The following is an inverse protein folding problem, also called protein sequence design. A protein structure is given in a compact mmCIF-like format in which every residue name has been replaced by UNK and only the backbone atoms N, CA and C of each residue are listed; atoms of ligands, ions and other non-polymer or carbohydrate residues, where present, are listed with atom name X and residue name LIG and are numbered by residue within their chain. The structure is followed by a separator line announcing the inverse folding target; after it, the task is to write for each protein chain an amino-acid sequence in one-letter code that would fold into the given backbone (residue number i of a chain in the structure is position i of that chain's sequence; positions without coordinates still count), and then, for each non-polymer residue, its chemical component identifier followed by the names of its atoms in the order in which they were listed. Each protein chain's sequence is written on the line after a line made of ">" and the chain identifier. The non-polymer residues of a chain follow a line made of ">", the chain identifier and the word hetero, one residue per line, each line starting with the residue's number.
data_IF_008345821673
#
_entry.id   IF_008345821673
#
_cell.length_a   1.000
_cell.length_b   1.000
_cell.length_c   1.000
_cell.angle_alpha   90.00
_cell.angle_beta   90.00
_cell.angle_gamma   90.00
#
_symmetry.space_group_name_H-M   'P 1'
#
loop_
_entity.id
_entity.type
_entity.pdbx_description
1 polymer ?
#
# COMPACT_ATOMS: atom_id res chain seq x y z
N UNK A 1 -4.90 6.78 -7.43
CA UNK A 1 -4.90 5.60 -8.29
C UNK A 1 -3.62 4.43 -7.41
N UNK A 2 -4.49 3.45 -7.64
CA UNK A 2 -3.86 2.11 -7.18
C UNK A 2 -3.47 1.14 -8.40
N UNK A 3 -2.46 0.76 -8.44
CA UNK A 3 -2.10 -0.40 -9.18
C UNK A 3 -1.76 -1.16 -8.80
N UNK A 4 -1.73 -2.61 -9.07
CA UNK A 4 -1.08 -4.23 -8.32
C UNK A 4 -0.54 -4.79 -9.23
N UNK A 5 0.70 -5.33 -9.45
CA UNK A 5 1.09 -6.44 -10.29
C UNK A 5 1.01 -7.27 -9.19
N UNK A 6 0.98 -8.64 -9.86
CA UNK A 6 0.46 -9.61 -9.20
C UNK A 6 1.70 -10.92 -9.65
N UNK A 7 2.88 -11.82 -8.94
CA UNK A 7 4.00 -13.05 -9.91
C UNK A 7 2.73 -13.96 -10.21
N UNK A 8 2.69 -14.37 -11.04
CA UNK A 8 1.97 -16.09 -11.71
C UNK A 8 2.03 -16.40 -10.39
N UNK A 9 2.51 -17.09 -9.42
CA UNK A 9 2.47 -17.58 -8.72
C UNK A 9 1.19 -17.15 -7.35
N UNK A 10 1.11 -16.22 -7.22
CA UNK A 10 0.09 -15.66 -6.08
C UNK A 10 0.88 -15.39 -4.97
N UNK A 11 2.30 -15.46 -5.41
CA UNK A 11 2.78 -15.61 -3.39
C UNK A 11 2.76 -14.27 -2.98
N UNK A 12 3.22 -13.23 -4.00
CA UNK A 12 3.49 -12.07 -3.93
C UNK A 12 2.63 -11.36 -4.53
N UNK A 13 1.89 -9.65 -4.45
CA UNK A 13 2.04 -8.68 -4.90
C UNK A 13 2.47 -7.47 -4.65
N UNK A 14 2.98 -6.88 -5.69
CA UNK A 14 3.54 -5.58 -5.54
C UNK A 14 2.71 -4.07 -5.78
N UNK A 15 2.51 -3.59 -5.11
CA UNK A 15 1.13 -2.45 -5.28
C UNK A 15 1.72 -0.74 -5.02
N UNK A 16 1.68 0.14 -6.13
CA UNK A 16 1.94 1.41 -6.19
C UNK A 16 0.33 2.47 -6.20
N UNK A 17 0.62 3.46 -5.09
CA UNK A 17 -0.64 4.23 -4.80
C UNK A 17 0.06 5.54 -4.97
N UNK A 18 -0.22 5.98 -6.07
CA UNK A 18 -0.37 7.60 -5.98
C UNK A 18 -1.60 8.22 -5.31
N UNK A 19 -1.45 9.09 -4.59
CA UNK A 19 -2.31 9.91 -3.36
C UNK A 19 -1.90 11.42 -3.87
N UNK A 20 -2.76 11.97 -4.56
CA UNK A 20 -2.73 13.33 -4.46
C UNK A 20 -3.09 14.07 -3.55
N UNK A 21 -2.13 14.81 -2.04
CA UNK A 21 -2.72 14.94 -1.03
C UNK A 21 -3.19 16.63 -0.91
N UNK A 22 -3.77 16.96 -1.82
CA UNK A 22 -3.85 18.31 -2.09
C UNK A 22 -5.42 18.94 -1.34
N UNK A 23 -6.36 17.70 -0.81
CA UNK A 23 -7.36 17.90 0.28
C UNK A 23 -7.12 17.98 1.30
N UNK A 24 -7.18 19.13 2.20
CA UNK A 24 -7.09 18.83 3.69
C UNK A 24 -7.97 17.78 4.35
N UNK A 25 -7.19 17.38 5.21
CA UNK A 25 -7.86 16.44 6.00
C UNK A 25 -8.25 14.62 5.47
N UNK A 26 -7.72 14.62 4.33
CA UNK A 26 -8.25 13.09 3.32
C UNK A 26 -7.98 11.87 3.60
N UNK A 27 -8.21 11.05 4.58
CA UNK A 27 -7.81 10.08 4.73
C UNK A 27 -7.46 8.88 3.71
N UNK A 28 -8.09 9.23 2.38
CA UNK A 28 -8.29 9.08 1.55
C UNK A 28 -6.85 8.02 1.22
N UNK A 29 -5.40 8.51 1.14
CA UNK A 29 -4.59 7.05 0.96
C UNK A 29 -4.43 6.17 2.12
N UNK A 30 -5.03 6.24 3.47
CA UNK A 30 -5.12 5.06 4.58
C UNK A 30 -6.67 4.04 4.04
N UNK A 31 -7.24 4.89 3.41
CA UNK A 31 -8.64 3.91 2.74
C UNK A 31 -8.54 3.21 1.76
N UNK A 32 -7.63 3.71 0.62
CA UNK A 32 -7.24 3.22 -0.85
C UNK A 32 -5.87 1.54 0.01
N UNK A 33 -5.33 2.05 0.89
CA UNK A 33 -4.51 1.47 1.32
C UNK A 33 -5.07 0.01 1.86
N UNK A 34 -6.11 0.10 2.82
CA UNK A 34 -7.11 -0.59 3.76
C UNK A 34 -8.03 -1.47 3.34
N UNK A 35 -8.44 -0.99 1.58
CA UNK A 35 -9.53 -1.47 0.93
C UNK A 35 -8.26 -2.52 -0.05
N UNK A 36 -7.10 -2.38 -0.44
CA UNK A 36 -6.03 -3.34 -1.14
C UNK A 36 -5.72 -3.74 -0.25
N UNK A 37 -5.48 -4.12 1.18
CA UNK A 37 -5.00 -5.00 2.09
C UNK A 37 -6.20 -5.85 2.32
N UNK A 38 -7.60 -5.49 2.52
CA UNK A 38 -8.15 -5.90 2.97
C UNK A 38 -8.79 -7.10 1.58
N UNK A 39 -9.00 -6.64 0.45
CA UNK A 39 -9.26 -7.42 -1.02
C UNK A 39 -8.04 -8.27 -1.10
N UNK A 40 -6.44 -8.28 -0.97
CA UNK A 40 -5.89 -9.27 -1.03
C UNK A 40 -5.48 -10.03 0.28
N UNK A 41 -5.89 -10.25 1.51
CA UNK A 41 -6.27 -10.72 2.30
C UNK A 41 -7.23 -11.77 1.81
N UNK A 42 -8.68 -11.65 1.18
CA UNK A 42 -9.92 -11.86 1.01
C UNK A 42 -9.32 -12.93 0.07
N UNK A 43 -7.93 -12.41 -1.16
CA UNK A 43 -7.79 -13.64 -1.89
C UNK A 43 -6.99 -14.73 -1.85
N UNK A 44 -6.25 -14.81 -0.15
CA UNK A 44 -5.05 -15.44 0.14
C UNK A 44 -3.88 -15.16 -0.38
N UNK A 45 -3.65 -14.05 -0.65
CA UNK A 45 -2.19 -13.03 -0.69
C UNK A 45 -1.09 -13.43 0.42
N UNK A 46 -0.27 -14.11 0.34
CA UNK A 46 0.13 -14.08 1.91
C UNK A 46 1.41 -13.08 2.02
N UNK A 47 2.12 -11.95 1.36
CA UNK A 47 2.94 -10.86 1.23
C UNK A 47 2.30 -9.87 -0.17
N UNK A 48 2.53 -8.81 1.08
CA UNK A 48 2.07 -7.40 -0.11
C UNK A 48 3.48 -6.19 0.40
N UNK A 49 3.76 -5.62 -0.89
CA UNK A 49 5.16 -5.13 -0.75
C UNK A 49 4.77 -3.65 -1.74
N UNK A 50 5.13 -2.85 -1.41
CA UNK A 50 5.31 -1.77 -2.09
C UNK A 50 6.27 -1.00 -2.22
N UNK A 51 6.73 -0.23 -2.72
CA UNK A 51 7.89 0.70 -3.20
C UNK A 51 7.47 2.09 -2.90
N UNK A 52 8.18 3.06 -1.91
CA UNK A 52 8.28 4.34 -1.67
C UNK A 52 9.36 4.93 -1.78
N UNK A 53 9.60 6.21 -2.11
CA UNK A 53 10.80 7.12 -1.85
C UNK A 53 11.29 7.50 -0.19
N UNK A 54 12.31 7.10 -0.08
CA UNK A 54 12.31 7.44 1.70
C UNK A 54 12.24 9.25 1.57
N UNK A 55 11.98 10.05 0.57
CA UNK A 55 11.23 11.04 1.00
C UNK A 55 10.10 11.62 1.02
N UNK A 56 9.36 10.69 1.17
CA UNK A 56 8.16 10.12 1.15
C UNK A 56 7.11 9.84 2.40
N UNK A 57 7.97 10.77 3.29
CA UNK A 57 7.07 10.61 4.96
C UNK A 57 5.87 10.77 4.88
N UNK A 58 5.12 11.20 4.40
CA UNK A 58 3.62 10.52 4.49
C UNK A 58 3.58 9.39 4.25
N UNK A 59 3.92 8.32 3.38
CA UNK A 59 3.63 7.00 2.98
C UNK A 59 4.47 6.38 3.78
N UNK A 60 5.26 6.69 4.12
CA UNK A 60 6.31 5.99 5.53
C UNK A 60 5.24 6.05 6.80
N UNK A 61 4.75 7.30 6.88
CA UNK A 61 3.87 7.16 8.55
C UNK A 61 2.23 6.47 8.32
N UNK A 62 2.37 6.37 7.01
CA UNK A 62 1.01 5.65 6.95
C UNK A 62 1.21 3.85 6.49
N UNK A 63 2.34 3.75 6.05
CA UNK A 63 2.86 2.57 6.19
C UNK A 63 2.72 1.68 7.63
N UNK A 64 3.63 2.82 8.12
CA UNK A 64 4.24 2.15 9.78
C UNK A 64 2.23 1.94 10.58
N UNK A 65 1.53 2.91 10.25
CA UNK A 65 -0.02 3.33 10.96
C UNK A 65 -0.99 1.33 10.47
N UNK A 66 -0.56 1.08 9.08
CA UNK A 66 -0.42 0.30 8.50
C UNK A 66 0.01 -1.56 8.40
N UNK A 67 1.12 -1.01 9.98
CA UNK A 67 1.76 -2.58 10.54
C UNK A 67 2.66 -2.98 9.43
N UNK A 68 2.99 -1.97 8.31
CA UNK A 68 3.91 -2.82 7.02
C UNK A 68 5.41 -2.73 8.22
N UNK A 69 6.19 -3.94 7.64
CA UNK A 69 7.61 -3.81 8.05
C UNK A 69 8.80 -3.30 6.93
N UNK A 70 9.54 -2.09 7.13
CA UNK A 70 10.65 -1.51 6.23
C UNK A 70 11.76 -2.54 5.89
N UNK A 71 11.84 -3.06 4.54
CA UNK A 71 13.09 -3.60 3.73
C UNK A 71 13.75 -2.11 3.38
N UNK A 72 15.06 -1.96 4.23
CA UNK A 72 15.94 -1.01 3.70
C UNK A 72 16.69 -1.89 3.15
#
# INVERSE_FOLDING_TARGET
>A
MVRVIEDPDNQQAKFAVLVRSDMKGNTLGYQLMNKIIRYRRSQGTRRLTAITMPENKKMLQLAQKLSFSFDI
#
